data_IF_601421879016
#
_entry.id   IF_601421879016
#
_cell.length_a   1.000
_cell.length_b   1.000
_cell.length_c   1.000
_cell.angle_alpha   90.00
_cell.angle_beta   90.00
_cell.angle_gamma   90.00
#
_symmetry.space_group_name_H-M   'P 1'
#
loop_
_entity.id
_entity.type
_entity.pdbx_description
1 polymer ?
#
# COMPACT_ATOMS: atom_id res chain seq x y z
N UNK A 1 12.23 -7.40 -35.09
CA UNK A 1 12.75 -6.72 -34.54
C UNK A 1 13.87 -6.13 -35.13
N UNK A 2 14.31 -4.92 -35.14
CA UNK A 2 15.71 -4.08 -35.96
C UNK A 2 16.95 -4.42 -34.64
N UNK A 3 17.89 -4.81 -35.50
CA UNK A 3 19.06 -5.54 -34.46
C UNK A 3 19.42 -3.78 -33.62
N UNK A 4 18.80 -2.98 -33.37
CA UNK A 4 18.92 -1.66 -32.84
C UNK A 4 17.92 -2.33 -31.01
N UNK A 5 17.22 -3.06 -31.42
CA UNK A 5 16.18 -3.33 -30.10
C UNK A 5 17.09 -4.22 -29.10
N UNK A 6 17.83 -5.38 -30.16
CA UNK A 6 18.40 -6.38 -29.32
C UNK A 6 19.57 -6.06 -28.70
N UNK A 7 20.21 -4.75 -28.93
CA UNK A 7 21.18 -4.12 -28.30
C UNK A 7 20.78 -3.29 -27.30
N UNK A 8 19.85 -2.62 -27.32
CA UNK A 8 19.16 -2.14 -26.50
C UNK A 8 18.74 -2.70 -24.97
N UNK A 9 18.18 -4.07 -25.44
CA UNK A 9 17.73 -5.00 -24.26
C UNK A 9 18.67 -5.41 -24.03
N UNK A 10 20.19 -5.46 -24.52
CA UNK A 10 21.75 -6.32 -24.07
C UNK A 10 21.88 -5.22 -22.93
N UNK A 11 21.91 -3.76 -23.08
CA UNK A 11 22.66 -2.85 -22.55
C UNK A 11 22.04 -2.63 -21.18
N UNK A 12 20.45 -3.17 -21.42
CA UNK A 12 19.73 -2.86 -19.87
C UNK A 12 19.98 -4.19 -18.68
N UNK A 13 19.83 -5.35 -19.92
CA UNK A 13 20.39 -6.25 -18.85
C UNK A 13 21.64 -6.54 -18.38
N UNK A 14 23.00 -5.75 -18.95
CA UNK A 14 24.20 -5.28 -18.37
C UNK A 14 23.99 -4.31 -17.29
N UNK A 15 23.31 -3.25 -17.18
CA UNK A 15 23.31 -2.29 -16.26
C UNK A 15 22.56 -2.98 -14.73
N UNK A 16 21.67 -4.02 -15.20
CA UNK A 16 20.39 -4.71 -13.63
C UNK A 16 22.00 -5.68 -13.42
N UNK A 17 23.04 -6.39 -14.33
CA UNK A 17 23.55 -6.95 -13.18
C UNK A 17 24.81 -6.54 -12.93
N UNK A 18 25.15 -5.35 -13.38
CA UNK A 18 25.90 -4.45 -12.79
C UNK A 18 25.88 -3.58 -10.83
N UNK A 19 23.97 -3.90 -10.82
CA UNK A 19 23.53 -3.69 -9.51
C UNK A 19 22.84 -4.59 -8.81
N UNK A 20 23.28 -5.71 -9.17
CA UNK A 20 22.94 -6.98 -8.69
C UNK A 20 24.15 -7.82 -7.78
N UNK A 21 24.65 -7.33 -6.44
CA UNK A 21 26.05 -8.22 -6.48
C UNK A 21 26.28 -9.77 -6.75
N UNK A 22 27.31 -10.07 -7.24
CA UNK A 22 27.00 -11.55 -7.66
C UNK A 22 27.64 -12.46 -6.33
N UNK A 23 26.63 -13.16 -6.48
CA UNK A 23 26.93 -14.51 -5.83
C UNK A 23 27.69 -14.60 -4.40
N UNK A 24 26.85 -14.21 -3.46
CA UNK A 24 27.28 -15.08 -2.00
C UNK A 24 27.26 -16.48 -2.64
N UNK A 25 28.68 -17.13 -2.19
CA UNK A 25 29.40 -18.08 -2.39
C UNK A 25 28.40 -19.05 -1.39
N UNK A 26 28.25 -20.31 -0.94
CA UNK A 26 27.94 -21.24 0.21
C UNK A 26 29.72 -21.74 0.60
N UNK A 27 30.18 -20.89 1.31
CA UNK A 27 30.71 -21.17 2.53
C UNK A 27 31.69 -20.23 2.96
N UNK A 28 31.26 -20.24 4.40
CA UNK A 28 32.49 -19.48 5.59
C UNK A 28 31.72 -19.28 6.61
N UNK A 29 31.32 -20.01 7.21
CA UNK A 29 30.31 -19.99 8.70
C UNK A 29 31.37 -21.41 9.32
N UNK A 30 32.82 -20.99 10.21
CA UNK A 30 33.77 -22.10 10.72
C UNK A 30 34.58 -20.84 11.27
N UNK A 31 34.55 -21.07 12.55
CA UNK A 31 35.48 -20.57 13.91
C UNK A 31 36.70 -19.86 13.69
N UNK A 32 37.29 -18.87 14.55
CA UNK A 32 38.29 -19.56 15.88
C UNK A 32 37.40 -18.39 17.02
N UNK A 33 37.42 -18.08 18.14
CA UNK A 33 38.21 -19.28 19.14
C UNK A 33 37.92 -18.91 20.53
N UNK A 34 38.26 -19.96 21.43
CA UNK A 34 38.04 -20.20 22.38
C UNK A 34 38.74 -19.24 23.82
N UNK A 35 38.77 -19.61 25.08
CA UNK A 35 38.83 -19.37 26.09
C UNK A 35 38.95 -17.91 26.45
N UNK A 36 38.56 -18.06 28.14
CA UNK A 36 38.28 -18.96 29.39
C UNK A 36 37.61 -17.96 30.28
N UNK A 37 36.89 -18.84 31.02
CA UNK A 37 36.79 -18.88 33.10
C UNK A 37 35.30 -18.08 32.87
N UNK A 38 34.56 -18.91 34.09
CA UNK A 38 34.38 -18.66 35.19
C UNK A 38 32.94 -17.50 35.43
N UNK A 39 31.51 -17.91 36.01
CA UNK A 39 31.56 -18.63 36.90
C UNK A 39 29.75 -19.40 37.06
N UNK A 40 29.11 -20.29 37.18
CA UNK A 40 28.19 -21.28 37.88
C UNK A 40 27.12 -20.25 38.12
N UNK A 41 26.00 -20.69 37.61
CA UNK A 41 24.53 -20.45 38.18
C UNK A 41 23.60 -21.61 37.12
N UNK A 42 23.01 -22.38 38.49
CA UNK A 42 22.44 -23.73 38.20
C UNK A 42 21.04 -23.53 37.55
N UNK A 43 20.74 -24.43 36.49
CA UNK A 43 19.83 -24.78 35.82
C UNK A 43 18.81 -25.19 36.91
N UNK A 44 17.38 -24.48 36.85
CA UNK A 44 16.27 -25.01 37.53
C UNK A 44 15.02 -25.63 36.44
N UNK A 45 15.04 -27.04 36.52
CA UNK A 45 14.03 -27.57 35.63
C UNK A 45 12.49 -27.33 35.92
N UNK A 46 11.61 -26.77 35.01
CA UNK A 46 10.31 -26.74 34.49
C UNK A 46 10.04 -25.91 33.38
N UNK A 47 9.95 -27.26 32.45
CA UNK A 47 9.84 -26.88 31.39
C UNK A 47 8.66 -26.23 30.61
N UNK A 48 8.46 -25.20 30.47
CA UNK A 48 7.09 -25.05 29.68
C UNK A 48 8.10 -24.74 28.55
N UNK A 49 7.16 -25.80 27.64
CA UNK A 49 7.22 -25.62 25.90
C UNK A 49 6.24 -24.20 25.51
N UNK A 50 7.29 -23.34 25.23
CA UNK A 50 6.36 -22.02 24.39
C UNK A 50 5.92 -22.88 23.02
N UNK A 51 4.78 -23.05 22.88
CA UNK A 51 3.95 -23.74 21.46
C UNK A 51 4.65 -22.36 20.65
N UNK A 52 5.38 -22.91 19.75
CA UNK A 52 5.52 -22.38 18.33
C UNK A 52 4.18 -21.68 17.67
N UNK A 53 3.64 -20.73 17.78
CA UNK A 53 2.58 -20.09 16.78
C UNK A 53 2.08 -21.22 15.33
N UNK A 54 1.34 -22.15 15.75
CA UNK A 54 1.21 -22.66 14.06
C UNK A 54 0.69 -21.91 12.95
N UNK A 55 1.53 -22.04 12.17
CA UNK A 55 1.46 -21.29 11.41
C UNK A 55 0.15 -21.86 10.50
N UNK A 56 -1.16 -20.64 10.11
CA UNK A 56 -1.87 -21.32 9.44
C UNK A 56 -2.17 -21.19 8.11
N UNK A 57 -2.78 -22.40 7.31
CA UNK A 57 -1.88 -22.56 6.01
C UNK A 57 -2.19 -21.93 4.95
N UNK A 58 -3.07 -20.40 5.36
CA UNK A 58 -3.43 -19.50 3.91
C UNK A 58 -2.97 -17.94 4.05
N UNK A 59 -2.18 -17.86 4.94
CA UNK A 59 -0.80 -16.55 4.84
C UNK A 59 -2.19 -14.86 5.24
N UNK A 60 -3.64 -15.43 5.72
CA UNK A 60 -4.23 -13.99 6.05
C UNK A 60 -5.40 -14.51 6.89
N UNK A 61 -5.87 -13.37 7.07
CA UNK A 61 -6.91 -13.84 7.88
C UNK A 61 -8.15 -14.64 8.05
N UNK A 62 -9.08 -15.55 8.13
CA UNK A 62 -9.52 -16.66 7.63
C UNK A 62 -11.08 -15.58 7.35
N UNK A 63 -11.58 -15.66 5.92
CA UNK A 63 -13.06 -15.57 5.60
C UNK A 63 -14.24 -16.14 6.61
N UNK A 64 -15.25 -15.00 7.00
CA UNK A 64 -16.67 -15.09 7.48
C UNK A 64 -16.96 -16.19 6.29
N UNK A 65 -17.54 -17.57 7.09
CA UNK A 65 -18.40 -18.36 5.85
C UNK A 65 -19.75 -17.90 5.89
N UNK A 66 -20.46 -18.12 4.35
CA UNK A 66 -21.84 -17.80 4.19
C UNK A 66 -21.53 -16.11 3.52
N UNK A 67 -20.90 -15.80 3.20
CA UNK A 67 -20.95 -14.16 2.87
C UNK A 67 -20.49 -14.49 1.47
N UNK A 68 -21.32 -13.80 0.42
CA UNK A 68 -21.02 -13.31 -0.75
C UNK A 68 -19.88 -11.72 -0.45
N UNK A 69 -18.87 -11.76 -0.70
CA UNK A 69 -18.00 -10.80 -0.14
C UNK A 69 -18.00 -9.86 -1.92
N UNK A 70 -18.01 -10.72 -2.95
CA UNK A 70 -18.54 -10.18 -4.26
C UNK A 70 -19.35 -8.96 -4.20
N UNK A 71 -20.14 -9.57 -3.78
CA UNK A 71 -21.99 -9.19 -4.33
C UNK A 71 -21.78 -7.78 -2.89
N UNK A 72 -21.36 -8.04 -1.81
CA UNK A 72 -21.18 -7.26 -0.58
C UNK A 72 -20.51 -6.11 -1.60
N UNK A 73 -18.99 -6.56 -1.69
CA UNK A 73 -17.99 -5.09 -2.19
C UNK A 73 -19.15 -4.58 -3.19
N UNK A 74 -20.28 -4.59 -3.98
CA UNK A 74 -20.66 -3.87 -5.08
C UNK A 74 -21.86 -2.89 -4.28
N UNK A 75 -22.51 -3.66 -3.44
CA UNK A 75 -23.33 -3.22 -2.50
C UNK A 75 -22.69 -2.13 -1.36
N UNK A 76 -21.78 -2.59 -1.21
CA UNK A 76 -21.46 -1.42 0.16
C UNK A 76 -21.80 -0.52 0.54
N UNK A 77 -21.88 0.72 -0.42
CA UNK A 77 -22.03 1.72 -0.03
C UNK A 77 -23.41 2.11 0.50
N UNK A 78 -24.52 1.09 -0.21
CA UNK A 78 -26.04 1.24 -0.14
C UNK A 78 -26.03 0.87 1.44
N UNK A 79 -25.22 0.37 2.07
CA UNK A 79 -25.63 -0.57 3.69
C UNK A 79 -24.42 0.64 4.42
N UNK A 80 -24.19 1.81 4.20
CA UNK A 80 -23.50 2.74 4.88
C UNK A 80 -24.57 3.76 5.93
N UNK A 81 -24.42 3.99 6.70
CA UNK A 81 -24.75 5.55 7.42
C UNK A 81 -24.53 6.24 6.69
N UNK A 82 -25.54 7.75 6.58
CA UNK A 82 -24.87 8.79 6.29
C UNK A 82 -23.52 9.33 6.46
N UNK A 83 -23.05 9.31 7.78
CA UNK A 83 -21.90 9.37 8.41
C UNK A 83 -20.77 9.10 7.54
N UNK A 84 -20.73 7.38 7.27
CA UNK A 84 -19.58 6.69 6.48
C UNK A 84 -19.98 7.17 5.21
N UNK A 85 -20.56 7.61 4.37
CA UNK A 85 -21.10 7.75 3.05
C UNK A 85 -20.48 9.40 3.02
N UNK A 86 -20.81 10.29 4.09
CA UNK A 86 -19.96 11.38 4.13
C UNK A 86 -18.76 11.49 4.63
N UNK A 87 -18.13 10.34 5.11
CA UNK A 87 -16.80 9.88 5.23
C UNK A 87 -16.09 9.95 4.03
N UNK A 88 -16.57 8.62 3.33
CA UNK A 88 -15.85 8.29 1.69
C UNK A 88 -15.71 9.29 0.89
N UNK A 89 -16.67 10.52 0.75
CA UNK A 89 -16.79 11.51 0.00
C UNK A 89 -15.88 12.72 0.58
N UNK A 90 -15.41 12.36 1.54
CA UNK A 90 -14.57 14.00 2.09
C UNK A 90 -13.19 13.50 2.52
N UNK A 91 -12.68 12.13 2.36
CA UNK A 91 -11.48 11.49 2.22
C UNK A 91 -10.86 12.58 1.51
N UNK A 92 -9.22 12.54 1.79
CA UNK A 92 -8.61 11.93 3.20
C UNK A 92 -8.96 13.28 4.24
N UNK A 93 -9.82 14.25 4.02
CA UNK A 93 -9.79 15.17 5.20
C UNK A 93 -11.31 15.22 5.90
N UNK A 94 -11.82 14.31 5.96
CA UNK A 94 -12.71 13.99 6.70
C UNK A 94 -14.03 15.27 7.18
N UNK A 95 -14.04 16.17 6.51
CA UNK A 95 -14.18 17.67 6.24
C UNK A 95 -13.83 18.41 7.92
N UNK A 96 -12.78 18.61 7.90
CA UNK A 96 -12.43 19.31 8.51
C UNK A 96 -12.99 20.65 9.74
N UNK A 97 -14.01 21.63 8.77
CA UNK A 97 -14.28 22.38 8.79
C UNK A 97 -16.19 21.94 8.88
N UNK A 98 -16.77 20.82 9.01
CA UNK A 98 -18.04 20.37 9.30
C UNK A 98 -18.13 18.77 9.70
N UNK A 99 -16.97 18.35 10.52
CA UNK A 99 -16.89 17.22 11.35
C UNK A 99 -18.32 17.24 12.31
N UNK A 100 -18.49 16.49 12.52
CA UNK A 100 -19.48 15.82 13.27
C UNK A 100 -19.02 16.28 14.69
N UNK A 101 -20.05 17.28 15.62
CA UNK A 101 -19.81 17.84 17.24
C UNK A 101 -19.11 17.31 17.34
N UNK A 102 -19.16 15.91 17.39
CA UNK A 102 -18.17 15.14 18.36
C UNK A 102 -16.73 14.96 18.57
N UNK A 103 -16.22 15.47 17.36
CA UNK A 103 -14.69 15.41 16.50
C UNK A 103 -14.41 17.20 16.30
N UNK A 104 -15.69 17.93 16.45
CA UNK A 104 -15.15 19.72 17.12
C UNK A 104 -13.85 20.02 17.64
N UNK A 105 -13.01 20.05 16.94
CA UNK A 105 -11.09 21.01 17.48
C UNK A 105 -10.92 20.04 16.85
N UNK A 106 -10.83 19.27 16.70
CA UNK A 106 -9.42 18.24 15.97
C UNK A 106 -9.01 18.48 14.85
N UNK A 107 -7.99 19.43 14.37
CA UNK A 107 -7.51 20.10 13.24
C UNK A 107 -7.02 18.71 12.63
N UNK A 108 -5.74 18.42 11.93
CA UNK A 108 -5.48 17.57 11.17
C UNK A 108 -5.88 15.78 12.48
N UNK A 109 -6.26 14.96 12.45
CA UNK A 109 -6.40 13.82 12.95
C UNK A 109 -5.46 12.66 12.52
N UNK A 110 -5.42 11.55 13.23
CA UNK A 110 -4.19 10.57 12.71
C UNK A 110 -4.66 10.04 11.59
N UNK A 111 -5.85 10.00 11.02
CA UNK A 111 -6.26 9.35 10.07
C UNK A 111 -5.80 10.18 8.40
N UNK A 112 -6.20 11.25 8.52
CA UNK A 112 -5.75 12.32 7.54
C UNK A 112 -4.59 12.56 7.63
N UNK A 113 -3.50 12.58 8.59
CA UNK A 113 -2.59 12.74 8.72
C UNK A 113 -1.63 11.55 7.88
N UNK A 114 -2.18 10.25 8.21
CA UNK A 114 -1.74 9.45 7.48
C UNK A 114 -1.94 9.29 6.25
N UNK A 115 -3.08 9.71 5.85
CA UNK A 115 -3.33 9.80 4.22
C UNK A 115 -2.45 10.38 3.65
N UNK A 116 -2.16 11.47 4.06
CA UNK A 116 -1.16 12.49 3.69
C UNK A 116 0.41 12.15 3.35
N UNK A 117 0.75 11.43 4.89
CA UNK A 117 1.69 10.80 4.43
C UNK A 117 2.05 9.32 3.53
N UNK A 118 0.84 8.70 3.35
CA UNK A 118 1.24 7.55 2.81
C UNK A 118 1.44 8.44 1.00
N UNK A 119 0.11 9.29 0.58
CA UNK A 119 0.23 9.96 -0.56
C UNK A 119 1.49 10.31 -0.81
N UNK A 120 2.09 11.22 0.35
CA UNK A 120 3.65 11.84 -0.23
C UNK A 120 4.53 10.49 -0.60
N UNK A 121 4.58 9.70 0.41
CA UNK A 121 5.41 8.59 0.73
C UNK A 121 5.47 7.43 -1.01
N UNK A 122 4.18 7.43 -1.45
CA UNK A 122 3.83 6.77 -2.32
C UNK A 122 4.35 7.46 -3.85
N UNK A 123 3.88 8.73 -3.86
CA UNK A 123 4.05 9.86 -4.92
C UNK A 123 5.96 10.11 -5.02
N UNK A 124 6.71 10.24 -3.59
CA UNK A 124 8.42 9.84 -3.68
C UNK A 124 8.64 9.05 -4.80
N UNK A 125 8.23 7.66 -3.80
CA UNK A 125 9.14 6.53 -4.16
C UNK A 125 8.88 6.05 -5.40
N UNK A 126 7.46 6.48 -5.68
CA UNK A 126 6.94 5.97 -7.65
C UNK A 126 8.18 6.94 -8.33
N UNK A 127 8.51 7.76 -8.11
CA UNK A 127 9.73 8.71 -8.43
C UNK A 127 9.09 9.08 -10.34
N UNK A 128 7.72 8.68 -10.80
CA UNK A 128 7.75 9.04 -12.38
C UNK A 128 7.77 10.13 -12.85
N UNK A 129 8.09 9.63 -14.08
CA UNK A 129 7.71 11.72 -14.85
C UNK A 129 6.84 12.03 -15.41
N UNK A 130 6.69 13.35 -14.90
CA UNK A 130 4.96 14.02 -15.06
C UNK A 130 4.56 13.56 -16.56
N UNK A 131 3.07 13.38 -16.59
CA UNK A 131 2.15 12.43 -18.01
C UNK A 131 2.22 11.36 -17.39
N UNK A 132 2.98 10.17 -16.93
CA UNK A 132 3.04 8.90 -16.63
C UNK A 132 1.54 8.25 -16.64
N UNK A 133 0.97 7.09 -16.74
CA UNK A 133 -0.11 6.75 -16.50
C UNK A 133 -0.20 5.72 -15.52
N UNK A 134 -1.39 6.18 -14.10
CA UNK A 134 -1.31 4.85 -13.09
C UNK A 134 -2.48 4.56 -13.31
N UNK A 135 -2.49 3.23 -13.27
CA UNK A 135 -4.12 2.33 -12.45
C UNK A 135 -4.12 2.17 -11.15
N UNK A 136 -5.52 3.10 -10.19
CA UNK A 136 -5.69 2.70 -9.06
C UNK A 136 -6.25 1.83 -8.95
N UNK A 137 -6.42 0.50 -8.04
CA UNK A 137 -6.91 -0.80 -8.27
C UNK A 137 -7.85 -0.71 -6.84
N UNK A 138 -8.83 -0.81 -7.10
CA UNK A 138 -9.75 -0.44 -5.68
C UNK A 138 -9.55 0.86 -5.56
N UNK A 139 -10.16 1.85 -6.34
CA UNK A 139 -9.85 2.87 -6.21
C UNK A 139 -10.76 4.06 -4.95
N UNK A 140 -11.62 2.98 -4.49
CA UNK A 140 -12.86 3.93 -3.64
C UNK A 140 -13.72 4.79 -4.14
N UNK A 141 -14.06 5.99 -3.17
CA UNK A 141 -14.10 7.34 -3.80
C UNK A 141 -13.21 8.12 -4.23
N UNK A 142 -12.50 7.94 -4.89
CA UNK A 142 -11.19 8.25 -5.85
C UNK A 142 -10.15 9.12 -5.39
N UNK A 143 -9.65 9.71 -3.96
CA UNK A 143 -9.48 10.42 -3.41
C UNK A 143 -7.91 10.42 -3.45
N UNK A 144 -7.09 9.20 -4.13
CA UNK A 144 -5.78 8.86 -4.14
C UNK A 144 -5.58 9.21 -5.53
N UNK A 145 -6.76 8.76 -6.51
CA UNK A 145 -6.69 9.30 -7.92
C UNK A 145 -6.47 10.31 -8.24
N UNK A 146 -7.69 11.16 -7.96
CA UNK A 146 -7.19 12.81 -7.79
C UNK A 146 -5.94 13.12 -7.50
N UNK A 147 -5.74 12.67 -6.30
CA UNK A 147 -4.31 13.57 -5.73
C UNK A 147 -3.16 13.04 -7.03
N UNK A 148 -3.00 12.25 -7.67
CA UNK A 148 -2.29 11.46 -8.29
C UNK A 148 -2.45 12.51 -9.64
N UNK A 149 -3.84 12.96 -9.90
CA UNK A 149 -3.92 13.70 -11.45
C UNK A 149 -3.67 14.80 -11.18
N UNK A 150 -3.91 15.62 -9.84
CA UNK A 150 -3.47 16.70 -9.15
C UNK A 150 -1.61 17.43 -9.59
N UNK A 151 -1.15 16.06 -9.68
CA UNK A 151 0.73 16.13 -9.60
C UNK A 151 0.59 15.79 -10.93
N UNK A 152 -0.14 15.51 -12.12
CA UNK A 152 0.11 15.74 -13.59
C UNK A 152 0.21 14.30 -14.07
N UNK A 153 -0.33 13.56 -13.73
CA UNK A 153 -0.07 12.00 -13.95
C UNK A 153 -1.44 11.74 -14.59
N UNK A 154 -1.14 11.02 -15.49
CA UNK A 154 -2.89 10.10 -15.89
C UNK A 154 -3.43 9.00 -15.44
N UNK A 155 -4.39 9.52 -14.81
CA UNK A 155 -4.93 8.08 -14.02
C UNK A 155 -6.34 7.63 -14.22
N UNK A 156 -6.12 6.28 -14.14
CA UNK A 156 -7.45 5.50 -14.15
C UNK A 156 -7.75 4.64 -12.97
N UNK A 157 -9.03 4.95 -11.87
CA UNK A 157 -9.28 4.29 -10.90
C UNK A 157 -10.20 3.49 -11.53
N UNK A 158 -10.18 2.09 -10.29
CA UNK A 158 -11.18 0.99 -10.86
C UNK A 158 -11.72 0.52 -9.77
N UNK A 159 -13.09 0.09 -9.70
CA UNK A 159 -13.74 -0.38 -8.79
C UNK A 159 -14.57 -1.24 -8.70
N UNK A 160 -15.27 -2.21 -8.06
CA UNK A 160 -16.29 -2.82 -8.58
C UNK A 160 -17.44 -2.68 -8.06
N UNK A 161 -17.61 -1.47 -7.38
CA UNK A 161 -18.56 -0.47 -6.68
C UNK A 161 -18.67 0.69 -7.92
N UNK A 162 -20.38 0.30 -8.59
CA UNK A 162 -20.84 1.39 -9.22
C UNK A 162 -21.10 2.36 -8.53
N UNK A 163 -21.39 2.66 -7.52
CA UNK A 163 -21.59 3.82 -6.36
C UNK A 163 -20.52 4.52 -6.46
N UNK A 164 -19.30 3.63 -5.59
CA UNK A 164 -18.07 4.70 -5.37
C UNK A 164 -17.41 4.72 -6.61
N UNK A 165 -17.43 4.68 -8.02
CA UNK A 165 -17.11 4.95 -9.17
C UNK A 165 -18.30 6.34 -9.81
N UNK A 166 -19.18 6.38 -9.43
CA UNK A 166 -20.53 7.83 -9.47
C UNK A 166 -19.83 8.82 -8.66
N UNK A 167 -19.24 8.31 -7.48
CA UNK A 167 -18.52 9.07 -6.29
C UNK A 167 -17.19 9.81 -6.81
N UNK A 168 -16.51 9.03 -7.62
CA UNK A 168 -14.82 9.10 -7.98
C UNK A 168 -15.06 10.06 -8.67
N UNK A 169 -16.03 10.01 -9.80
CA UNK A 169 -16.47 10.97 -11.11
C UNK A 169 -16.97 12.22 -10.39
N UNK A 170 -17.66 12.50 -9.80
CA UNK A 170 -18.45 13.73 -9.11
C UNK A 170 -17.20 14.63 -8.57
N UNK A 171 -16.42 13.79 -7.35
CA UNK A 171 -15.52 14.06 -6.86
C UNK A 171 -14.10 14.86 -8.20
N UNK A 172 -13.95 14.54 -8.94
CA UNK A 172 -12.79 14.58 -9.90
C UNK A 172 -13.28 15.87 -10.56
N UNK A 173 -14.71 16.21 -11.13
CA UNK A 173 -15.56 16.95 -11.79
C UNK A 173 -16.32 18.33 -11.00
N UNK A 174 -15.71 17.98 -9.85
CA UNK A 174 -15.69 19.11 -8.46
C UNK A 174 -14.63 20.25 -8.15
N UNK A 175 -13.58 19.68 -8.51
CA UNK A 175 -12.23 20.00 -8.59
C UNK A 175 -12.41 21.58 -9.37
N UNK A 176 -12.14 22.69 -8.69
CA UNK A 176 -12.03 23.73 -9.34
C UNK A 176 -10.59 23.91 -10.05
N UNK A 177 -10.53 23.88 -11.19
CA UNK A 177 -9.48 24.22 -12.42
C UNK A 177 -8.98 25.36 -13.06
N UNK A 178 -10.24 26.24 -12.49
CA UNK A 178 -10.82 27.15 -13.94
C UNK A 178 -9.85 28.56 -12.77
N UNK A 179 -9.05 28.90 -13.27
CA UNK A 179 -8.48 30.22 -13.90
C UNK A 179 -7.10 30.74 -14.60
N UNK A 180 -6.45 29.67 -14.17
CA UNK A 180 -4.83 29.63 -14.86
C UNK A 180 -4.15 28.18 -15.76
N UNK A 181 -4.86 27.17 -15.56
CA UNK A 181 -4.37 26.06 -15.79
C UNK A 181 -4.51 26.02 -17.48
N UNK A 182 -3.98 24.97 -18.12
CA UNK A 182 -4.20 25.33 -19.90
C UNK A 182 -4.07 23.67 -19.33
N UNK A 183 -4.32 22.71 -18.54
CA UNK A 183 -4.90 21.44 -18.56
C UNK A 183 -5.62 21.26 -17.83
N UNK A 184 -7.00 20.13 -17.45
CA UNK A 184 -7.95 19.39 -17.07
C UNK A 184 -6.95 18.67 -16.65
N UNK A 185 -8.12 18.07 -14.97
CA UNK A 185 -7.10 16.63 -14.40
C UNK A 185 -7.25 15.87 -15.72
N UNK A 186 -6.26 14.80 -15.77
CA UNK A 186 -6.35 13.74 -16.64
C UNK A 186 -6.48 12.21 -15.84
N UNK A 187 -7.77 12.63 -15.39
CA UNK A 187 -8.59 11.07 -14.19
C UNK A 187 -9.83 10.62 -14.85
N UNK A 188 -9.97 9.34 -14.91
CA UNK A 188 -10.71 8.68 -15.45
C UNK A 188 -11.27 7.46 -14.69
N UNK A 189 -12.76 7.12 -14.37
CA UNK A 189 -12.94 6.05 -13.67
C UNK A 189 -13.70 5.17 -14.22
N UNK A 190 -13.51 3.60 -13.88
CA UNK A 190 -14.18 2.73 -14.24
C UNK A 190 -14.80 1.45 -13.37
N UNK A 191 -16.06 1.09 -13.83
CA UNK A 191 -16.57 -0.26 -13.01
C UNK A 191 -15.74 -1.12 -13.75
N UNK A 192 -15.16 -1.71 -12.82
CA UNK A 192 -13.78 -2.99 -13.07
C UNK A 192 -13.42 -3.80 -11.99
N UNK A 193 -13.82 -5.44 -12.63
CA UNK A 193 -13.97 -6.60 -11.37
C UNK A 193 -12.31 -6.82 -11.86
N UNK A 194 -11.12 -6.43 -11.05
CA UNK A 194 -9.72 -7.25 -11.43
C UNK A 194 -9.48 -8.72 -11.27
N UNK A 195 -10.26 -9.02 -10.64
CA UNK A 195 -10.28 -10.28 -10.13
C UNK A 195 -10.58 -11.20 -12.00
N UNK A 196 -11.52 -11.13 -12.12
CA UNK A 196 -12.11 -11.24 -13.78
C UNK A 196 -11.10 -11.60 -14.76
N UNK A 197 -10.67 -10.61 -15.23
CA UNK A 197 -9.88 -10.14 -16.33
C UNK A 197 -9.11 -8.87 -16.45
N UNK A 198 -7.81 -8.66 -16.42
CA UNK A 198 -7.16 -6.82 -17.26
C UNK A 198 -8.06 -6.32 -18.02
N UNK A 199 -7.68 -5.03 -17.86
CA UNK A 199 -8.24 -3.71 -18.80
C UNK A 199 -6.98 -4.04 -20.10
N UNK A 200 -7.63 -3.66 -21.28
CA UNK A 200 -6.94 -3.84 -22.28
C UNK A 200 -6.18 -2.51 -22.87
N UNK A 201 -5.20 -2.22 -21.17
CA UNK A 201 -4.41 -1.24 -21.26
C UNK A 201 -3.20 -1.46 -20.64
N UNK A 202 -2.16 -0.34 -20.78
CA UNK A 202 -0.97 -0.62 -20.30
C UNK A 202 -0.26 0.43 -19.41
N UNK A 203 0.16 0.33 -18.51
CA UNK A 203 0.28 1.39 -16.73
C UNK A 203 1.84 1.24 -17.04
N UNK A 204 3.04 2.34 -16.61
CA UNK A 204 3.34 3.04 -15.82
C UNK A 204 3.76 2.46 -14.21
N UNK A 205 2.50 2.43 -13.91
CA UNK A 205 2.38 1.92 -12.69
C UNK A 205 1.25 1.44 -11.98
N UNK A 206 0.94 0.40 -11.34
CA UNK A 206 -0.06 0.02 -10.37
C UNK A 206 -0.35 0.61 -9.17
N UNK A 207 -0.92 0.84 -8.61
CA UNK A 207 -1.50 1.16 -7.31
C UNK A 207 -2.36 0.45 -6.50
N UNK A 208 -2.08 -0.38 -5.73
CA UNK A 208 -3.19 -1.27 -4.80
C UNK A 208 -2.98 -0.38 -3.36
N UNK A 209 -3.92 0.60 -2.83
CA UNK A 209 -3.79 1.15 -1.38
C UNK A 209 -4.78 0.72 -0.46
N UNK A 210 -4.61 0.09 0.59
CA UNK A 210 -5.54 -0.44 1.49
C UNK A 210 -6.50 -1.03 0.40
N UNK A 211 -6.23 -2.39 -0.19
CA UNK A 211 -7.04 -2.90 -1.20
C UNK A 211 -7.19 -3.89 -1.70
N UNK A 212 -6.28 -4.56 -1.19
CA UNK A 212 -5.59 -6.22 -1.83
C UNK A 212 -6.67 -7.67 -0.51
N UNK A 213 -6.87 -6.83 0.31
CA UNK A 213 -7.11 -7.32 1.62
C UNK A 213 -8.71 -7.40 1.31
N UNK A 214 -9.49 -6.99 0.21
CA UNK A 214 -10.54 -6.93 0.08
C UNK A 214 -11.02 -8.17 -0.92
N UNK A 215 -10.02 -8.32 -2.01
CA UNK A 215 -10.22 -9.15 -3.00
C UNK A 215 -10.52 -11.02 -2.32
N UNK A 216 -11.43 -11.64 -3.14
CA UNK A 216 -11.64 -12.70 -3.31
C UNK A 216 -10.22 -13.95 -3.57
N UNK A 217 -9.76 -12.99 -4.78
CA UNK A 217 -8.66 -14.00 -5.42
C UNK A 217 -7.48 -13.00 -5.38
N UNK A 218 -6.52 -12.92 -4.77
CA UNK A 218 -5.75 -12.09 -5.01
C UNK A 218 -4.23 -12.89 -6.11
N UNK A 219 -4.42 -13.93 -6.22
CA UNK A 219 -3.29 -14.19 -7.54
C UNK A 219 -3.96 -14.23 -8.64
N UNK A 220 -5.27 -14.05 -8.80
CA UNK A 220 -5.87 -13.29 -10.54
C UNK A 220 -5.53 -11.92 -10.25
N UNK A 221 -5.59 -11.17 -8.81
CA UNK A 221 -5.54 -9.53 -9.14
C UNK A 221 -3.94 -9.76 -9.79
N UNK A 222 -3.11 -10.17 -8.88
CA UNK A 222 -1.76 -10.30 -9.27
C UNK A 222 -1.29 -10.65 -11.09
N UNK A 223 -2.22 -11.89 -11.08
CA UNK A 223 -1.61 -11.94 -12.75
C UNK A 223 -2.10 -10.77 -13.26
N UNK A 224 -3.65 -10.60 -13.44
CA UNK A 224 -4.09 -9.44 -14.27
C UNK A 224 -3.02 -7.86 -13.87
N UNK A 225 -2.82 -7.49 -12.86
CA UNK A 225 -1.83 -6.71 -12.44
C UNK A 225 -0.72 -6.99 -13.75
N UNK A 226 0.00 -7.52 -12.95
CA UNK A 226 1.35 -8.30 -14.02
C UNK A 226 0.83 -8.18 -15.72
N UNK A 227 0.03 -8.44 -16.32
CA UNK A 227 -0.35 -8.38 -17.32
C UNK A 227 -0.74 -6.56 -17.78
N UNK A 228 -1.13 -5.63 -16.81
CA UNK A 228 -1.18 -4.35 -17.42
C UNK A 228 -0.53 -3.71 -17.47
N UNK A 229 0.95 -4.04 -16.53
CA UNK A 229 2.00 -3.03 -16.62
C UNK A 229 3.24 -3.31 -18.05
N UNK A 230 3.60 -2.33 -18.26
CA UNK A 230 4.80 -2.41 -19.32
C UNK A 230 5.73 -2.98 -18.85
N UNK A 231 7.07 -2.90 -19.43
CA UNK A 231 8.42 -3.18 -19.39
C UNK A 231 9.14 -2.25 -18.32
N UNK A 232 9.44 -2.35 -17.18
CA UNK A 232 10.40 -1.58 -16.35
C UNK A 232 8.46 -0.90 -15.31
N UNK A 233 7.38 -0.81 -16.02
CA UNK A 233 6.48 -0.54 -14.75
C UNK A 233 6.15 -1.09 -13.51
N UNK A 234 5.75 -0.32 -12.65
CA UNK A 234 6.17 -0.79 -11.07
C UNK A 234 4.89 -1.14 -10.47
N UNK A 235 4.74 -1.57 -9.48
CA UNK A 235 3.34 -1.92 -8.77
C UNK A 235 3.65 -1.98 -7.42
N UNK A 236 3.09 -0.58 -6.69
CA UNK A 236 3.14 0.05 -4.81
C UNK A 236 2.01 -1.02 -4.45
N UNK A 237 2.33 -1.52 -3.14
CA UNK A 237 1.49 -2.32 -3.05
C UNK A 237 1.41 -1.64 -1.18
N UNK A 238 0.40 -0.69 -0.36
CA UNK A 238 0.27 -0.75 0.96
C UNK A 238 -0.86 -1.33 1.50
N UNK A 239 -0.57 -2.25 2.53
CA UNK A 239 -1.89 -2.69 3.27
C UNK A 239 -1.59 -2.87 4.69
N UNK A 240 -2.30 -3.16 5.19
CA UNK A 240 -2.17 -3.71 6.93
C UNK A 240 -1.33 -4.92 6.96
N UNK A 241 -0.81 -5.07 8.00
CA UNK A 241 -0.34 -6.58 8.27
C UNK A 241 -1.18 -7.48 9.19
N UNK A 242 -1.59 -8.77 8.61
CA UNK A 242 -2.24 -9.20 9.50
C UNK A 242 -2.59 -9.02 10.85
N UNK A 243 -3.31 -9.00 11.78
CA UNK A 243 -3.28 -8.75 13.11
C UNK A 243 -2.66 -10.19 14.02
N UNK A 244 -2.13 -10.35 15.00
CA UNK A 244 -1.77 -11.47 16.00
C UNK A 244 -3.34 -12.58 15.85
N UNK A 245 -3.26 -13.86 15.98
CA UNK A 245 -4.02 -14.50 16.28
C UNK A 245 -4.87 -14.07 17.69
N UNK A 246 -6.15 -14.17 17.90
CA UNK A 246 -6.81 -14.01 19.33
C UNK A 246 -6.68 -12.33 19.50
N UNK A 247 -6.34 -11.46 18.87
CA UNK A 247 -6.02 -10.07 19.64
C UNK A 247 -7.37 -9.46 19.13
N UNK A 248 -7.53 -8.20 20.03
CA UNK A 248 -8.82 -7.70 19.98
C UNK A 248 -8.73 -7.07 18.36
N UNK A 249 -7.97 -7.14 17.85
CA UNK A 249 -7.81 -6.17 15.94
C UNK A 249 -8.25 -7.85 15.37
N UNK A 250 -8.00 -8.90 15.84
CA UNK A 250 -8.62 -9.86 14.46
C UNK A 250 -10.45 -9.90 14.85
N UNK A 251 -10.91 -9.63 16.30
CA UNK A 251 -12.18 -9.68 16.39
C UNK A 251 -12.95 -8.52 15.94
N UNK A 252 -12.25 -7.00 15.99
CA UNK A 252 -12.72 -6.28 14.94
C UNK A 252 -12.61 -6.33 13.98
N UNK A 253 -11.60 -6.79 13.08
CA UNK A 253 -12.02 -7.19 11.62
C UNK A 253 -12.99 -8.68 11.32
N UNK A 254 -13.25 -9.05 12.00
CA UNK A 254 -14.34 -10.34 12.11
C UNK A 254 -15.08 -9.20 12.40
N UNK A 255 -16.13 -9.07 13.45
CA UNK A 255 -16.54 -7.96 13.72
C UNK A 255 -17.34 -7.09 12.17
N UNK A 256 -16.58 -6.72 11.33
CA UNK A 256 -16.90 -5.57 10.72
C UNK A 256 -17.10 -6.72 9.24
N UNK A 257 -16.10 -7.74 8.96
CA UNK A 257 -17.25 -8.52 8.14
C UNK A 257 -18.54 -9.29 8.19
N UNK A 258 -18.67 -9.49 9.43
CA UNK A 258 -20.05 -9.82 9.88
C UNK A 258 -21.15 -8.86 9.86
N UNK A 259 -20.60 -7.73 10.10
CA UNK A 259 -21.75 -6.20 10.15
C UNK A 259 -21.90 -5.80 8.79
N UNK A 260 -20.99 -5.29 7.95
CA UNK A 260 -20.30 -4.58 6.74
C UNK A 260 -20.81 -5.69 5.84
N UNK A 261 -19.97 -6.87 5.47
CA UNK A 261 -20.02 -8.01 4.57
C UNK A 261 -18.68 -7.76 3.85
N UNK A 262 -17.80 -6.68 4.27
CA UNK A 262 -16.72 -6.29 3.60
C UNK A 262 -15.60 -7.20 3.95
N UNK A 263 -15.11 -8.00 2.80
CA UNK A 263 -13.73 -8.77 3.32
C UNK A 263 -13.07 -7.92 3.74
N UNK A 264 -12.71 -8.52 4.78
CA UNK A 264 -11.53 -8.13 5.70
C UNK A 264 -10.40 -8.94 6.04
N UNK A 265 -9.18 -9.23 4.90
CA UNK A 265 -8.79 -10.23 5.35
C UNK A 265 -7.31 -10.00 4.93
N UNK A 266 -6.19 -9.37 5.93
CA UNK A 266 -5.02 -8.74 5.90
C UNK A 266 -3.95 -10.28 5.48
N UNK A 267 -2.93 -9.80 5.13
CA UNK A 267 -2.07 -11.02 5.11
C UNK A 267 -1.03 -10.69 5.68
N UNK A 268 -0.49 -11.79 5.78
CA UNK A 268 0.78 -12.52 6.28
C UNK A 268 2.32 -11.83 5.65
N UNK A 269 2.99 -10.77 5.84
CA UNK A 269 4.19 -10.49 5.09
C UNK A 269 4.91 -11.18 4.35
N UNK A 270 5.10 -12.72 4.89
CA UNK A 270 5.55 -13.65 3.98
C UNK A 270 4.63 -14.55 2.97
N UNK A 271 3.43 -14.29 3.12
CA UNK A 271 2.18 -14.56 2.09
C UNK A 271 2.39 -13.53 1.05
N UNK A 272 2.34 -12.21 1.09
CA UNK A 272 2.43 -11.37 0.16
C UNK A 272 3.44 -11.56 -0.54
N UNK A 273 4.81 -11.68 -0.01
CA UNK A 273 5.83 -11.85 -1.09
C UNK A 273 6.03 -13.14 -1.70
N UNK A 274 5.65 -14.17 -1.58
CA UNK A 274 5.20 -15.25 -1.93
C UNK A 274 4.44 -15.21 -3.27
N UNK A 275 3.02 -14.34 -3.26
CA UNK A 275 2.17 -14.16 -3.93
C UNK A 275 3.05 -13.08 -5.52
N UNK A 276 3.78 -12.02 -4.67
CA UNK A 276 4.56 -11.28 -5.95
C UNK A 276 5.50 -11.88 -6.40
N UNK A 277 6.61 -12.82 -6.18
CA UNK A 277 7.22 -13.65 -6.57
C UNK A 277 6.82 -14.87 -7.54
N UNK A 278 5.56 -15.21 -7.31
CA UNK A 278 4.97 -16.11 -8.46
C UNK A 278 4.66 -15.73 -9.57
N UNK A 279 4.18 -14.03 -9.28
CA UNK A 279 3.71 -13.35 -10.52
C UNK A 279 5.00 -13.07 -11.35
N UNK A 280 6.00 -13.40 -10.84
CA UNK A 280 7.60 -12.70 -11.56
C UNK A 280 7.90 -11.28 -11.34
N UNK A 281 6.96 -10.54 -9.96
CA UNK A 281 7.62 -9.43 -9.67
C UNK A 281 9.15 -9.42 -9.11
N UNK A 282 10.26 -8.47 -9.47
CA UNK A 282 10.96 -8.51 -7.96
C UNK A 282 11.34 -7.48 -6.88
N UNK A 283 11.15 -7.47 -5.99
CA UNK A 283 10.91 -6.48 -5.14
C UNK A 283 11.80 -5.47 -4.95
N UNK A 284 12.01 -4.34 -5.55
CA UNK A 284 13.23 -3.43 -5.68
C UNK A 284 13.09 -2.65 -4.26
N UNK A 285 12.10 -2.47 -3.69
CA UNK A 285 11.85 -1.65 -2.17
C UNK A 285 10.58 -2.07 -1.69
N UNK A 286 11.16 -1.86 0.05
CA UNK A 286 10.23 -2.51 0.87
C UNK A 286 10.51 -1.60 2.25
N UNK A 287 9.13 -1.67 2.31
CA UNK A 287 8.89 0.05 3.45
C UNK A 287 8.03 -0.11 4.43
N UNK A 288 8.73 0.80 5.84
CA UNK A 288 7.59 0.20 6.36
C UNK A 288 6.90 1.83 6.76
N UNK A 289 5.66 2.13 6.79
CA UNK A 289 5.07 3.36 6.75
C UNK A 289 5.99 4.31 7.79
N UNK A 290 6.27 5.37 7.90
CA UNK A 290 7.16 6.23 8.65
C UNK A 290 6.39 7.68 9.02
N UNK A 291 6.00 8.43 9.67
CA UNK A 291 5.53 9.55 9.58
C UNK A 291 6.42 10.46 10.22
N UNK A 292 7.02 11.47 9.75
CA UNK A 292 7.59 12.54 10.27
C UNK A 292 8.59 13.26 9.78
N UNK A 293 9.38 14.62 10.57
CA UNK A 293 10.51 15.24 10.21
C UNK A 293 11.58 14.65 11.41
N UNK A 294 13.34 14.95 11.03
CA UNK A 294 13.44 14.27 11.59
C UNK A 294 15.01 14.96 11.71
N UNK A 295 15.66 14.89 13.31
CA UNK A 295 17.12 15.86 13.13
C UNK A 295 18.22 15.32 13.13
N UNK A 296 19.15 16.14 13.49
CA UNK A 296 20.56 15.24 12.54
C UNK A 296 21.12 13.97 13.41
N UNK A 297 21.46 14.31 14.99
CA UNK A 297 22.22 13.19 15.30
C UNK A 297 21.13 11.53 15.39
N UNK A 298 20.10 11.35 14.91
CA UNK A 298 19.33 10.83 15.04
C UNK A 298 19.72 9.24 13.87
N UNK A 299 20.71 8.97 13.44
CA UNK A 299 20.76 8.00 12.41
C UNK A 299 22.27 7.42 12.65
N UNK A 300 22.00 5.91 12.27
CA UNK A 300 22.66 4.65 12.91
C UNK A 300 23.44 4.29 13.66
N UNK A 301 23.12 3.03 14.66
CA UNK A 301 22.33 1.42 14.30
C UNK A 301 21.18 1.20 14.96
N UNK A 302 19.75 1.14 14.69
CA UNK A 302 19.31 0.88 13.56
C UNK A 302 17.89 1.81 13.47
N UNK A 303 17.82 2.85 12.47
CA UNK A 303 18.53 3.79 11.93
C UNK A 303 17.31 4.75 10.94
N UNK A 304 18.29 5.95 10.37
CA UNK A 304 17.73 6.51 9.40
C UNK A 304 18.12 7.10 8.54
N UNK A 305 18.79 6.30 7.71
CA UNK A 305 19.91 7.00 6.64
C UNK A 305 19.11 6.82 5.04
N UNK A 306 18.33 8.34 4.59
CA UNK A 306 18.35 8.70 3.47
C UNK A 306 19.23 9.44 3.18
N UNK A 307 19.62 9.27 1.96
CA UNK A 307 21.34 9.50 1.54
C UNK A 307 21.18 10.95 1.05
N UNK A 308 21.67 11.70 1.37
CA UNK A 308 21.55 13.26 1.62
C UNK A 308 20.30 14.16 1.51
N UNK A 309 19.74 13.90 3.03
CA UNK A 309 18.72 15.15 3.19
C UNK A 309 19.01 16.23 3.71
N UNK A 310 18.76 17.39 2.65
CA UNK A 310 18.74 18.69 2.46
C UNK A 310 18.52 19.37 4.18
N UNK A 311 19.23 19.62 5.19
CA UNK A 311 18.87 20.62 6.15
C UNK A 311 18.20 21.30 6.71
N UNK A 312 17.21 21.37 6.62
CA UNK A 312 15.99 22.94 6.78
C UNK A 312 15.82 22.78 8.85
N UNK A 313 15.90 24.28 8.71
CA UNK A 313 15.73 24.56 10.20
C UNK A 313 13.67 24.58 10.50
N UNK A 314 13.27 23.68 11.34
CA UNK A 314 12.27 23.45 11.90
C UNK A 314 12.29 24.21 13.38
N UNK A 315 11.62 25.23 13.54
CA UNK A 315 11.61 25.50 14.98
C UNK A 315 9.75 25.58 15.47
N UNK A 316 9.19 24.96 16.30
CA UNK A 316 8.27 24.99 17.06
C UNK A 316 8.48 26.04 17.53
N UNK A 317 7.51 27.56 17.91
CA UNK A 317 8.17 28.13 18.77
C UNK A 317 6.34 29.17 19.60
N UNK A 318 6.45 28.78 20.51
CA UNK A 318 5.12 29.75 21.34
C UNK A 318 5.28 30.75 21.76
N UNK A 319 4.40 31.66 22.28
CA UNK A 319 4.72 32.94 22.75
C UNK A 319 4.62 32.84 24.04
N UNK A 320 5.49 33.51 24.92
CA UNK A 320 5.53 33.69 26.20
C UNK A 320 4.50 34.25 26.54
#
# INVERSE_FOLDING_TARGET
MKSSDEIFLRSVSEEIAGIIPEKVNDSNYRAVGESSHLDSIAVSPNGKQESQPTRLPNGRMPKVEGIDYKCAAVEYVDKLDDERRHYLLTKPFYNLANKPPKHAGEGMDAETFRHFCDFANMAVTLALPAGSRILDVGCGSGWLSEYFARLGYQVKGIDISPTLIEMSRRRVASVPYDIDHETTLRCSFAIHDIETVPLDEKFDAVICYDSLHHFEDERAVMRNIASMLDVGGVLFILEGERPSAGSTTEAELRAVMEHYRTLESPFDYSYLRELLNENGFAIVGDYVSVNGLFERESIEDDRLPLRSVPTNYHYLAGKK
#
